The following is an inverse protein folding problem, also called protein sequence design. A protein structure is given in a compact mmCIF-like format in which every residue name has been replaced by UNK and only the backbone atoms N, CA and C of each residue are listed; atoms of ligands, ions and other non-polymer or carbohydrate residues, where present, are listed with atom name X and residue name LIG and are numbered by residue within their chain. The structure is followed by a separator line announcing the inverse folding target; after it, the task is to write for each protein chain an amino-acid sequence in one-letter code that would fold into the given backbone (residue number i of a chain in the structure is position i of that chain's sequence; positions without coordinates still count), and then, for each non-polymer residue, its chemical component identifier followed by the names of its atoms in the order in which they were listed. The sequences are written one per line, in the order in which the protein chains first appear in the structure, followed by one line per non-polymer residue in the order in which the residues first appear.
data_IF_897093608629
#
_entry.id   IF_897093608629
#
_cell.length_a   1.000
_cell.length_b   1.000
_cell.length_c   1.000
_cell.angle_alpha   90.00
_cell.angle_beta   90.00
_cell.angle_gamma   90.00
#
_symmetry.space_group_name_H-M   'P 1'
#
loop_
_entity.id
_entity.type
_entity.pdbx_description
1 polymer ?
#
# COMPACT_ATOMS: atom_id res chain seq x y z
N UNK A 1 3.73 29.70 -9.98
CA UNK A 1 3.04 29.04 -9.69
C UNK A 1 3.68 27.38 -8.66
N UNK A 2 4.00 27.34 -7.44
CA UNK A 2 3.29 26.99 -6.73
C UNK A 2 3.20 25.44 -6.43
N UNK A 3 4.19 24.55 -5.87
CA UNK A 3 3.89 23.05 -5.88
C UNK A 3 2.81 22.73 -5.69
N UNK A 4 1.56 22.25 -6.49
CA UNK A 4 0.63 20.98 -6.08
C UNK A 4 0.38 20.21 -5.46
N UNK A 5 1.64 19.59 -5.73
CA UNK A 5 1.82 18.42 -5.10
C UNK A 5 2.84 18.31 -3.64
N UNK A 6 2.50 17.79 -2.18
CA UNK A 6 3.31 17.44 -1.51
C UNK A 6 4.28 17.13 -1.38
N UNK A 7 5.13 17.85 -1.39
CA UNK A 7 6.47 17.10 -1.07
C UNK A 7 6.94 16.01 -0.53
N UNK A 8 7.00 14.66 -1.72
CA UNK A 8 7.73 13.57 -0.76
C UNK A 8 8.95 13.89 0.02
N UNK A 9 8.84 13.65 1.61
CA UNK A 9 9.74 13.56 2.11
C UNK A 9 9.62 14.50 3.77
N UNK A 10 8.30 15.03 3.77
CA UNK A 10 8.09 15.60 5.14
C UNK A 10 7.84 14.77 6.35
N UNK A 11 7.84 14.62 7.51
CA UNK A 11 7.21 13.54 8.57
C UNK A 11 5.80 14.09 8.51
N UNK A 12 5.03 15.00 8.30
CA UNK A 12 3.75 15.30 7.98
C UNK A 12 2.96 14.68 7.18
N UNK A 13 3.58 13.94 6.45
CA UNK A 13 3.25 13.32 4.92
C UNK A 13 2.88 11.87 5.04
N UNK A 14 3.77 11.37 5.92
CA UNK A 14 3.79 9.83 6.23
C UNK A 14 2.26 9.46 7.10
N UNK A 15 1.77 10.35 7.92
CA UNK A 15 0.37 10.17 8.26
C UNK A 15 -0.65 9.92 7.40
N UNK A 16 -0.24 11.55 6.84
CA UNK A 16 -1.58 11.89 6.02
C UNK A 16 -1.34 10.86 4.72
N UNK A 17 -0.64 10.22 4.21
CA UNK A 17 -0.27 8.93 2.95
C UNK A 17 -0.36 8.06 3.56
N UNK A 18 -0.57 7.48 4.55
CA UNK A 18 -1.24 5.95 5.59
C UNK A 18 -2.53 6.37 5.92
N UNK A 19 -2.98 7.40 6.46
CA UNK A 19 -4.54 7.73 6.12
C UNK A 19 -5.13 7.57 4.79
N UNK A 20 -4.57 7.90 3.97
CA UNK A 20 -5.46 8.08 2.62
C UNK A 20 -5.15 6.25 2.34
N UNK A 21 -3.94 5.79 2.45
CA UNK A 21 -3.90 4.23 1.88
C UNK A 21 -5.04 3.74 2.57
N UNK A 22 -5.24 3.22 4.15
CA UNK A 22 -6.61 2.78 4.89
C UNK A 22 -7.53 2.67 5.12
N UNK A 23 -7.61 4.61 3.80
CA UNK A 23 -9.14 4.86 3.42
C UNK A 23 -9.57 4.35 2.37
N UNK A 24 -8.55 4.24 1.41
CA UNK A 24 -8.51 3.38 0.14
C UNK A 24 -9.36 1.86 0.12
N UNK A 25 -8.60 1.35 1.23
CA UNK A 25 -9.52 -0.11 1.35
C UNK A 25 -10.61 -0.36 2.24
N UNK A 26 -11.43 1.18 2.81
CA UNK A 26 -12.26 1.11 3.76
C UNK A 26 -12.95 1.14 2.64
N UNK A 27 -13.17 2.65 1.45
CA UNK A 27 -13.87 2.80 0.48
C UNK A 27 -14.43 1.83 -0.40
N UNK A 28 -13.18 1.11 -0.71
CA UNK A 28 -13.44 0.17 -1.38
C UNK A 28 -13.14 -1.22 -1.03
N UNK A 29 -14.35 -1.75 -0.40
CA UNK A 29 -14.03 -3.31 -0.04
C UNK A 29 -13.77 -4.13 -0.65
N UNK A 30 -12.11 -3.95 -0.93
CA UNK A 30 -11.42 -5.12 -1.81
C UNK A 30 -11.55 -6.68 -1.34
N UNK A 31 -11.90 -7.57 -2.14
CA UNK A 31 -12.39 -8.61 -2.06
C UNK A 31 -12.07 -9.87 -1.16
N UNK A 32 -10.62 -9.18 -0.92
CA UNK A 32 -9.48 -10.07 0.05
C UNK A 32 -9.04 -9.38 1.19
N UNK A 33 -9.35 -10.40 2.38
CA UNK A 33 -8.97 -9.23 3.43
C UNK A 33 -7.38 -9.77 4.01
N UNK A 34 -6.84 -10.08 3.34
CA UNK A 34 -5.35 -10.31 3.47
C UNK A 34 -4.71 -9.20 2.98
N UNK A 35 -5.40 -8.01 1.68
CA UNK A 35 -4.58 -7.10 1.31
C UNK A 35 -5.03 -5.87 2.39
N UNK A 36 -6.45 -6.08 3.24
CA UNK A 36 -6.50 -5.18 4.25
C UNK A 36 -5.67 -5.38 5.55
N UNK A 37 -4.99 -6.58 5.66
CA UNK A 37 -4.12 -7.16 6.46
C UNK A 37 -2.56 -6.52 6.33
N UNK A 38 -2.52 -6.39 5.07
CA UNK A 38 -1.08 -6.28 4.21
C UNK A 38 -1.01 -4.43 4.97
N UNK A 39 -2.30 -3.72 4.22
CA UNK A 39 -2.22 -2.42 4.18
C UNK A 39 -1.97 -1.87 5.74
N UNK A 40 -2.68 -2.39 6.98
CA UNK A 40 -2.77 -2.05 8.10
C UNK A 40 -1.37 -2.52 8.75
N UNK A 41 -0.84 -3.46 8.59
CA UNK A 41 -0.13 -4.17 9.41
C UNK A 41 1.42 -4.04 8.62
N UNK A 42 1.54 -4.47 7.12
CA UNK A 42 3.15 -4.51 6.54
C UNK A 42 3.24 -2.70 5.93
N UNK A 43 2.75 -1.76 5.96
CA UNK A 43 3.06 -0.34 5.51
C UNK A 43 3.93 0.16 6.23
N UNK A 44 5.01 0.65 6.14
CA UNK A 44 6.06 1.80 7.09
C UNK A 44 6.30 2.67 6.32
N UNK A 45 5.10 3.68 5.94
CA UNK A 45 5.43 5.04 4.88
C UNK A 45 5.63 5.12 3.83
N UNK A 46 6.27 4.57 2.76
CA UNK A 46 6.27 4.54 1.54
C UNK A 46 6.68 2.91 1.06
N UNK A 47 7.35 2.20 2.08
CA UNK A 47 7.42 0.84 2.15
C UNK A 47 6.55 -0.18 2.54
N UNK A 48 6.27 -1.23 1.85
CA UNK A 48 5.27 -2.11 1.89
C UNK A 48 6.43 -3.61 2.39
N UNK A 49 6.29 -3.70 3.50
CA UNK A 49 7.36 -5.09 3.61
C UNK A 49 6.13 -6.06 4.36
N UNK A 50 5.50 -7.06 3.89
CA UNK A 50 4.67 -8.32 4.73
C UNK A 50 5.50 -9.62 4.26
N UNK A 51 5.22 -10.36 5.79
CA UNK A 51 6.28 -11.31 5.42
C UNK A 51 5.11 -12.77 5.73
N UNK A 52 4.81 -13.51 4.69
CA UNK A 52 3.57 -14.20 4.40
C UNK A 52 4.02 -15.78 4.71
N UNK A 53 3.60 -17.11 5.12
CA UNK A 53 4.14 -18.23 5.05
C UNK A 53 3.71 -19.28 4.11
N UNK A 54 3.45 -18.51 2.75
CA UNK A 54 3.29 -19.01 1.38
C UNK A 54 3.59 -18.13 0.17
N UNK A 55 4.42 -18.66 -0.54
CA UNK A 55 4.69 -18.44 -1.93
C UNK A 55 3.64 -17.82 -2.46
N UNK A 56 2.19 -18.92 -2.74
CA UNK A 56 1.41 -18.49 -3.35
C UNK A 56 0.64 -17.18 -2.65
N UNK A 57 0.62 -17.01 -1.23
CA UNK A 57 0.17 -15.55 -0.70
C UNK A 57 1.03 -14.41 -1.00
N UNK A 58 2.23 -14.91 -1.54
CA UNK A 58 2.78 -13.54 -1.97
C UNK A 58 2.55 -13.08 -3.24
N UNK A 59 2.40 -14.12 -3.94
CA UNK A 59 2.23 -13.49 -5.20
C UNK A 59 0.38 -13.36 -5.51
N UNK A 60 -0.48 -13.28 -4.35
CA UNK A 60 -1.72 -12.36 -4.31
C UNK A 60 -1.59 -11.46 -3.90
N UNK A 61 -0.80 -10.63 -2.85
CA UNK A 61 -0.19 -9.48 -2.47
C UNK A 61 0.59 -8.96 -3.44
N UNK A 62 1.47 -9.26 -4.13
CA UNK A 62 2.09 -8.71 -5.22
C UNK A 62 1.24 -8.49 -6.44
N UNK A 63 0.12 -8.95 -6.84
CA UNK A 63 -1.11 -8.55 -7.94
C UNK A 63 -1.75 -7.69 -7.31
N UNK A 64 -2.42 -8.25 -6.19
CA UNK A 64 -3.79 -7.62 -5.86
C UNK A 64 -3.70 -6.13 -5.19
N UNK A 65 -2.57 -6.22 -4.13
CA UNK A 65 -2.06 -4.98 -3.55
C UNK A 65 -1.63 -3.62 -4.61
N UNK A 66 -0.71 -3.85 -5.24
CA UNK A 66 -0.84 -2.76 -6.26
C UNK A 66 -2.28 -2.24 -7.47
N UNK A 67 -3.46 -3.35 -7.57
CA UNK A 67 -4.51 -3.37 -8.42
C UNK A 67 -5.10 -2.12 -7.39
N UNK A 68 -5.35 -2.64 -5.99
CA UNK A 68 -6.32 -2.07 -4.98
C UNK A 68 -5.71 -0.52 -4.76
N UNK A 69 -4.18 -0.37 -4.49
CA UNK A 69 -3.49 1.22 -4.34
C UNK A 69 -3.81 2.16 -5.46
N UNK A 70 -3.53 1.32 -6.68
CA UNK A 70 -3.92 2.56 -7.79
C UNK A 70 -4.97 2.70 -7.65
N UNK A 71 -6.20 2.61 -7.53
CA UNK A 71 -7.83 3.03 -7.61
C UNK A 71 -7.82 4.30 -6.62
N UNK A 72 -6.71 4.07 -5.89
CA UNK A 72 -6.68 5.67 -4.43
C UNK A 72 -5.42 6.33 -5.20
N UNK A 73 -4.86 6.19 -6.37
CA UNK A 73 -4.19 6.60 -6.89
C UNK A 73 -2.42 6.45 -6.40
N UNK A 74 -2.33 5.59 -5.49
CA UNK A 74 -0.62 4.93 -4.88
C UNK A 74 -0.47 4.01 -6.15
N UNK A 75 0.85 4.78 -6.62
CA UNK A 75 1.23 3.90 -7.59
C UNK A 75 3.07 2.76 -6.72
N UNK A 76 2.66 1.77 -6.75
CA UNK A 76 3.87 0.65 -6.10
C UNK A 76 4.41 0.11 -7.02
N UNK A 77 5.95 0.55 -7.30
CA UNK A 77 6.12 0.44 -9.17
C UNK A 77 7.69 -1.00 -8.33
N UNK A 78 7.89 -1.09 -7.35
CA UNK A 78 9.27 -2.20 -6.96
C UNK A 78 8.41 -3.18 -6.44
N UNK A 79 8.51 -4.79 -6.67
CA UNK A 79 7.87 -5.92 -5.54
C UNK A 79 9.79 -5.95 -5.55
N UNK A 80 9.70 -6.95 -4.46
CA UNK A 80 10.78 -7.96 -3.92
C UNK A 80 10.19 -9.32 -3.22
N UNK A 81 10.74 -10.33 -3.40
CA UNK A 81 10.07 -11.46 -2.87
C UNK A 81 11.64 -12.21 -2.49
N UNK A 82 11.71 -13.08 -1.27
CA UNK A 82 13.05 -13.70 -0.82
C UNK A 82 11.76 -15.13 -0.91
N UNK A 83 11.83 -15.62 -1.71
CA UNK A 83 11.72 -17.23 -2.02
C UNK A 83 12.93 -17.88 -2.19
#
# INVERSE_FOLDING_TARGET
MRMTSHLFGGVWCASSSTHALRRTVIDRPCGDPLIRYAVDNSFYVDDCLSSVTSSSLAKIIIRELPQTLSLGGFKLTKFVDND
#
